data_IF_522355304060
#
_entry.id   IF_522355304060
#
_cell.length_a   1.000
_cell.length_b   1.000
_cell.length_c   1.000
_cell.angle_alpha   90.00
_cell.angle_beta   90.00
_cell.angle_gamma   90.00
#
_symmetry.space_group_name_H-M   'P 1'
#
loop_
_entity.id
_entity.type
_entity.pdbx_description
1 polymer ?
#
# COMPACT_ATOMS: atom_id res chain seq x y z
N UNK A 1 18.22 14.09 7.12
CA UNK A 1 18.21 12.74 6.69
C UNK A 1 16.62 12.45 5.74
N UNK A 2 17.01 11.77 4.68
CA UNK A 2 16.44 11.73 3.05
C UNK A 2 15.97 10.60 3.32
N UNK A 3 14.80 10.93 2.50
CA UNK A 3 13.54 8.86 2.67
C UNK A 3 12.98 8.86 1.28
N UNK A 4 12.96 8.23 0.56
CA UNK A 4 12.48 7.86 -0.49
C UNK A 4 11.10 6.69 -0.19
N UNK A 5 10.10 7.07 -0.79
CA UNK A 5 8.98 6.02 -0.82
C UNK A 5 8.74 5.90 -2.29
N UNK A 6 9.45 4.16 -3.02
CA UNK A 6 8.82 4.03 -3.78
C UNK A 6 7.38 2.75 -3.90
N UNK A 7 6.42 3.40 -4.37
CA UNK A 7 5.41 2.91 -4.25
C UNK A 7 4.13 2.75 -5.94
N UNK A 8 5.20 2.16 -6.81
CA UNK A 8 3.98 2.44 -7.85
C UNK A 8 2.28 1.69 -7.56
N UNK A 9 1.13 2.18 -7.69
CA UNK A 9 0.47 1.48 -8.58
C UNK A 9 -0.66 2.12 -9.78
N UNK A 10 -1.65 1.05 -10.01
CA UNK A 10 -2.16 1.81 -11.39
C UNK A 10 -3.83 1.30 -11.38
N UNK A 11 -3.86 1.43 -10.11
CA UNK A 11 -5.58 1.14 -9.52
C UNK A 11 -5.98 1.23 -8.18
N UNK A 12 -6.44 1.92 -7.90
CA UNK A 12 -7.00 2.65 -6.43
C UNK A 12 -6.89 1.69 -5.18
N UNK A 13 -5.76 1.98 -4.35
CA UNK A 13 -6.08 0.47 -3.51
C UNK A 13 -5.70 1.30 -2.02
N UNK A 14 -5.94 1.07 -0.98
CA UNK A 14 -6.23 1.29 0.17
C UNK A 14 -4.46 1.87 0.43
N UNK A 15 -3.55 1.18 0.30
CA UNK A 15 -2.33 1.30 0.61
C UNK A 15 -1.74 2.54 0.30
N UNK A 16 -2.18 3.10 -1.38
CA UNK A 16 -2.12 4.44 -0.98
C UNK A 16 -2.24 5.85 0.21
N UNK A 17 -3.37 5.72 0.59
CA UNK A 17 -3.24 6.57 1.73
C UNK A 17 -1.87 6.27 2.92
N UNK A 18 -2.11 4.97 2.85
CA UNK A 18 -1.41 4.48 3.66
C UNK A 18 0.29 4.53 3.84
N UNK A 19 0.98 4.95 2.61
CA UNK A 19 2.20 5.90 2.12
C UNK A 19 1.70 6.85 2.42
N UNK A 20 1.11 7.98 2.18
CA UNK A 20 0.91 9.38 2.13
C UNK A 20 0.79 9.72 3.59
N UNK A 21 0.04 8.87 4.40
CA UNK A 21 -0.21 9.00 6.04
C UNK A 21 1.51 8.67 7.01
N UNK A 22 2.04 7.54 6.06
CA UNK A 22 3.40 7.09 6.46
C UNK A 22 4.12 8.42 6.32
N UNK A 23 4.31 8.87 4.87
CA UNK A 23 5.15 9.94 4.83
C UNK A 23 4.99 11.21 5.57
N UNK A 24 3.73 11.84 5.71
CA UNK A 24 3.37 12.76 6.64
C UNK A 24 3.44 12.71 8.42
N UNK A 25 3.52 11.27 8.89
CA UNK A 25 4.13 10.76 9.88
C UNK A 25 4.81 11.23 10.28
N UNK A 26 6.29 10.56 9.31
CA UNK A 26 7.79 11.25 9.32
C UNK A 26 7.75 12.22 9.60
N UNK A 27 7.18 13.09 8.95
CA UNK A 27 7.57 15.09 8.73
C UNK A 27 7.03 15.34 10.17
N UNK A 28 6.06 15.00 10.71
CA UNK A 28 5.43 15.59 11.73
C UNK A 28 5.96 15.28 12.82
N UNK A 29 5.95 14.18 13.22
CA UNK A 29 6.26 13.65 14.49
C UNK A 29 8.15 12.95 14.90
N UNK A 30 8.57 12.81 13.34
CA UNK A 30 10.52 12.88 13.43
C UNK A 30 10.94 13.82 13.79
N UNK A 31 11.24 14.57 15.21
CA UNK A 31 11.90 15.42 15.63
C UNK A 31 13.70 15.58 15.80
N UNK A 32 13.95 14.28 15.68
CA UNK A 32 15.27 14.08 16.32
C UNK A 32 16.57 14.83 15.09
N UNK A 33 16.09 15.39 14.05
CA UNK A 33 16.62 15.87 13.22
C UNK A 33 15.79 16.07 11.85
N UNK A 34 16.44 17.19 11.19
CA UNK A 34 15.49 17.76 9.52
C UNK A 34 15.68 16.44 8.55
N UNK A 35 14.08 15.97 8.27
CA UNK A 35 13.80 14.79 7.30
C UNK A 35 13.50 15.68 6.00
N UNK A 36 13.90 14.92 5.00
CA UNK A 36 13.53 15.35 3.82
C UNK A 36 13.23 14.16 3.21
N UNK A 37 11.64 13.83 2.90
CA UNK A 37 10.65 12.87 2.79
C UNK A 37 10.12 13.42 0.97
N UNK A 38 10.55 11.99 0.11
CA UNK A 38 9.81 12.18 -0.98
C UNK A 38 8.92 10.97 -1.59
N UNK A 39 8.17 11.30 -2.48
CA UNK A 39 7.34 10.14 -3.09
C UNK A 39 7.96 10.25 -4.62
N UNK A 40 8.56 8.88 -4.73
CA UNK A 40 8.76 8.58 -6.21
C UNK A 40 7.77 8.79 -7.24
N UNK A 41 7.39 9.27 -8.04
CA UNK A 41 6.84 8.82 -9.30
C UNK A 41 7.31 8.56 -10.46
N UNK A 42 6.62 7.25 -10.56
CA UNK A 42 7.57 6.47 -11.42
C UNK A 42 6.42 6.02 -12.86
N UNK A 43 5.21 6.50 -12.94
CA UNK A 43 4.60 6.32 -13.97
C UNK A 43 3.59 7.54 -14.56
N UNK A 44 3.53 8.22 -13.16
CA UNK A 44 2.12 9.18 -13.19
C UNK A 44 1.48 8.67 -12.29
N UNK A 45 2.16 7.94 -10.82
CA UNK A 45 0.70 7.97 -10.22
C UNK A 45 0.45 8.22 -9.14
N UNK A 46 1.48 9.39 -8.64
CA UNK A 46 0.88 10.38 -7.77
C UNK A 46 0.42 11.65 -8.32
N UNK A 47 -0.15 11.85 -9.67
CA UNK A 47 -0.26 13.27 -10.25
C UNK A 47 -1.64 13.69 -9.32
N UNK A 48 -2.50 12.75 -9.47
CA UNK A 48 -4.18 12.69 -9.17
C UNK A 48 -4.29 12.70 -7.29
N UNK A 49 -3.15 12.59 -6.68
CA UNK A 49 -3.03 12.56 -4.91
C UNK A 49 -2.05 14.06 -5.00
N UNK A 50 -1.96 14.72 -5.88
CA UNK A 50 -1.10 16.10 -5.12
C UNK A 50 -1.75 16.83 -4.22
N UNK A 51 -3.12 17.11 -4.65
CA UNK A 51 -4.00 17.95 -3.54
C UNK A 51 -3.99 17.55 -2.07
N UNK A 52 -3.87 16.01 -2.11
CA UNK A 52 -3.90 15.41 -1.04
C UNK A 52 -2.76 14.83 0.10
N UNK A 53 -1.87 15.19 -0.94
CA UNK A 53 -0.18 15.06 -0.16
C UNK A 53 0.64 16.41 1.02
N UNK A 54 0.45 16.31 1.35
CA UNK A 54 1.49 17.48 2.43
C UNK A 54 2.49 18.23 1.48
N UNK A 55 2.89 19.65 1.54
CA UNK A 55 3.38 20.43 1.00
C UNK A 55 4.88 20.27 0.92
N UNK A 56 5.39 19.53 2.16
CA UNK A 56 6.32 19.20 2.60
C UNK A 56 7.25 17.93 2.12
N UNK A 57 6.26 17.27 1.32
CA UNK A 57 6.88 16.01 0.76
C UNK A 57 6.93 16.35 -0.71
N UNK A 58 8.28 16.07 -1.06
CA UNK A 58 8.47 16.46 -2.56
C UNK A 58 8.02 15.02 -3.16
N UNK A 59 7.47 15.24 -4.63
CA UNK A 59 7.28 14.26 -5.62
C UNK A 59 8.03 14.29 -6.37
N UNK A 60 9.14 13.25 -6.58
CA UNK A 60 10.09 13.23 -7.51
C UNK A 60 9.60 12.54 -9.41
N UNK A 61 9.28 13.16 -9.75
CA UNK A 61 9.15 12.81 -11.70
C UNK A 61 10.24 11.82 -12.19
N UNK A 62 9.94 11.04 -11.88
CA UNK A 62 11.07 9.57 -12.93
C UNK A 62 11.23 10.10 -14.24
N UNK A 63 9.96 9.98 -15.05
CA UNK A 63 9.84 9.83 -16.02
C UNK A 63 8.67 11.53 -16.27
N UNK A 64 9.16 11.81 -17.70
CA UNK A 64 8.51 12.82 -18.16
C UNK A 64 7.30 12.34 -18.72
N UNK A 65 7.03 10.67 -19.40
CA UNK A 65 6.05 10.92 -20.27
C UNK A 65 5.39 9.55 -18.97
N UNK A 66 4.12 10.30 -18.43
CA UNK A 66 3.04 9.36 -17.60
C UNK A 66 2.53 7.89 -18.31
N UNK A 67 3.21 6.75 -18.18
CA UNK A 67 2.56 5.65 -18.58
C UNK A 67 1.08 4.89 -17.83
N UNK A 68 0.38 5.56 -16.48
CA UNK A 68 -0.44 5.12 -15.85
C UNK A 68 -1.68 4.87 -16.78
N UNK A 69 -2.12 5.90 -17.53
CA UNK A 69 -3.32 5.75 -18.51
C UNK A 69 -2.69 4.84 -20.05
N UNK A 70 -1.91 4.32 -20.40
CA UNK A 70 -1.39 3.68 -21.47
C UNK A 70 -1.55 2.12 -20.94
N UNK A 71 -1.37 1.73 -19.20
CA UNK A 71 -1.01 0.44 -18.84
C UNK A 71 -2.64 -0.41 -19.10
N UNK A 72 -2.29 -1.54 -19.11
CA UNK A 72 -3.08 -2.71 -19.28
C UNK A 72 -3.84 -3.01 -17.94
N UNK A 73 -5.04 -2.53 -17.31
CA UNK A 73 -5.58 -2.64 -16.06
C UNK A 73 -6.33 -3.79 -15.24
N UNK A 74 -6.68 -4.14 -16.53
CA UNK A 74 -7.88 -5.05 -16.05
C UNK A 74 -7.59 -6.37 -16.34
N UNK A 75 -7.41 -7.38 -15.00
CA UNK A 75 -7.55 -8.96 -15.77
C UNK A 75 -5.77 -9.63 -15.09
N UNK A 76 -5.79 -10.69 -14.36
CA UNK A 76 -4.70 -11.39 -14.16
C UNK A 76 -3.63 -11.15 -14.69
N UNK A 77 -3.45 -11.05 -15.73
CA UNK A 77 -2.33 -11.62 -17.22
C UNK A 77 -2.16 -9.92 -17.79
N UNK A 78 -3.01 -9.13 -18.13
CA UNK A 78 -2.70 -7.44 -18.29
C UNK A 78 -1.93 -7.06 -16.98
N UNK A 79 -2.43 -7.23 -15.85
CA UNK A 79 -1.40 -7.09 -14.79
C UNK A 79 -0.15 -6.96 -14.61
N UNK A 80 0.09 -8.27 -15.12
CA UNK A 80 1.44 -8.72 -15.28
C UNK A 80 2.12 -8.50 -16.35
N UNK A 81 1.81 -7.97 -16.94
CA UNK A 81 2.27 -7.43 -18.28
C UNK A 81 2.36 -5.46 -17.96
N UNK A 82 1.97 -4.83 -17.33
CA UNK A 82 1.95 -3.54 -17.03
C UNK A 82 3.18 -3.55 -15.33
N UNK A 83 3.29 -4.90 -14.48
CA UNK A 83 4.28 -4.99 -13.68
C UNK A 83 5.68 -5.21 -14.48
N UNK A 84 5.98 -5.48 -15.51
CA UNK A 84 6.89 -6.01 -16.58
C UNK A 84 7.41 -4.77 -16.86
N UNK A 85 6.29 -4.23 -17.69
CA UNK A 85 6.67 -2.55 -18.59
C UNK A 85 6.94 -1.56 -17.28
N UNK A 86 6.48 -1.64 -15.98
CA UNK A 86 7.02 -0.52 -15.22
C UNK A 86 8.27 -0.62 -14.61
N UNK A 87 8.91 -1.76 -14.58
CA UNK A 87 10.27 -2.74 -13.87
C UNK A 87 10.98 -1.97 -15.34
N UNK A 88 10.82 -2.45 -16.86
CA UNK A 88 12.30 -1.80 -17.31
C UNK A 88 11.98 -0.46 -18.18
N UNK A 89 10.89 0.21 -17.95
CA UNK A 89 10.67 1.50 -18.03
C UNK A 89 11.29 2.70 -17.10
N UNK A 90 11.47 2.15 -15.65
CA UNK A 90 12.18 2.43 -14.44
C UNK A 90 13.94 1.75 -14.19
N UNK A 91 14.06 1.22 -14.90
CA UNK A 91 15.42 0.39 -14.04
C UNK A 91 16.65 1.14 -14.21
N UNK A 92 16.73 1.97 -14.95
CA UNK A 92 17.83 2.87 -15.23
C UNK A 92 17.83 3.78 -14.36
N UNK A 93 16.48 4.75 -14.36
CA UNK A 93 15.83 5.96 -14.06
C UNK A 93 16.30 5.84 -12.06
N UNK A 94 15.66 4.98 -11.85
CA UNK A 94 15.70 4.63 -10.80
C UNK A 94 16.94 4.35 -10.10
N UNK A 95 17.61 3.64 -10.92
CA UNK A 95 19.23 3.24 -10.20
C UNK A 95 19.81 4.63 -10.05
N UNK A 96 19.67 5.33 -11.36
CA UNK A 96 20.56 6.62 -11.01
C UNK A 96 20.34 7.63 -10.01
N UNK A 97 18.87 7.74 -9.64
CA UNK A 97 18.27 8.45 -8.95
C UNK A 97 18.92 8.22 -7.55
N UNK A 98 18.84 6.84 -7.39
CA UNK A 98 18.91 6.39 -5.85
C UNK A 98 20.69 7.15 -5.73
N UNK A 99 21.58 6.30 -7.11
CA UNK A 99 22.89 6.70 -6.39
C UNK A 99 22.86 8.49 -6.76
N UNK A 100 22.84 9.03 -7.04
CA UNK A 100 22.81 10.51 -7.24
C UNK A 100 22.48 10.95 -5.97
N UNK A 101 21.56 10.55 -5.17
CA UNK A 101 21.01 11.40 -4.30
C UNK A 101 20.89 10.68 -2.84
N UNK A 102 21.69 9.42 -3.32
CA UNK A 102 22.39 8.37 -1.77
C UNK A 102 20.85 8.77 -0.53
N UNK A 103 19.63 8.62 -0.71
CA UNK A 103 18.62 8.34 -0.06
C UNK A 103 18.96 7.58 1.76
N UNK A 104 18.97 7.90 2.59
CA UNK A 104 19.28 7.50 4.17
C UNK A 104 18.53 5.86 3.77
N UNK A 105 17.47 6.11 3.42
CA UNK A 105 16.54 5.18 3.35
C UNK A 105 15.31 4.79 1.80
N UNK A 106 15.21 3.73 1.25
CA UNK A 106 14.16 3.90 0.65
C UNK A 106 13.16 2.76 0.80
N UNK A 107 11.71 3.38 1.07
CA UNK A 107 11.09 2.70 1.29
C UNK A 107 9.92 2.18 0.80
N UNK A 108 9.93 0.97 0.30
CA UNK A 108 9.44 0.26 -1.05
C UNK A 108 8.08 -0.36 -0.63
N UNK A 109 6.85 -0.08 -1.55
CA UNK A 109 5.52 -1.03 -1.23
C UNK A 109 5.56 -1.42 -2.56
N UNK A 110 4.37 -2.36 -2.66
CA UNK A 110 3.64 -2.89 -3.63
C UNK A 110 4.58 -3.83 -5.17
N UNK A 111 5.15 -2.67 -5.88
CA UNK A 111 5.85 -3.76 -6.56
C UNK A 111 8.14 -3.59 -6.26
N UNK A 112 7.70 -4.63 -5.78
CA UNK A 112 8.77 -4.62 -4.58
C UNK A 112 10.20 -5.34 -5.60
N UNK A 113 9.80 -5.63 -6.79
CA UNK A 113 10.75 -6.40 -7.38
C UNK A 113 11.67 -6.09 -8.30
N UNK A 114 11.95 -4.40 -8.90
CA UNK A 114 12.36 -3.89 -9.32
C UNK A 114 13.67 -3.09 -8.34
N UNK A 115 13.28 -2.44 -6.87
CA UNK A 115 14.09 -1.61 -6.13
C UNK A 115 15.13 -2.89 -5.65
N UNK A 116 14.31 -4.15 -5.28
CA UNK A 116 15.27 -5.23 -4.89
C UNK A 116 16.02 -5.47 -5.59
N UNK A 117 15.70 -6.02 -6.56
CA UNK A 117 17.24 -6.22 -7.63
C UNK A 117 18.03 -5.01 -8.00
N UNK A 118 17.75 -4.21 -7.67
CA UNK A 118 18.47 -2.52 -7.78
C UNK A 118 19.70 -2.69 -6.49
N UNK A 119 19.08 -3.11 -5.68
CA UNK A 119 20.24 -3.19 -4.07
C UNK A 119 21.31 -3.68 -4.91
N UNK A 120 21.65 -4.47 -5.90
CA UNK A 120 23.28 -4.78 -6.55
C UNK A 120 23.83 -3.70 -6.73
N UNK A 121 22.96 -2.71 -7.38
CA UNK A 121 23.80 -1.84 -7.93
C UNK A 121 23.92 -0.16 -7.45
N UNK A 122 22.96 -0.54 -5.96
CA UNK A 122 22.82 1.06 -5.11
C UNK A 122 24.48 1.23 -4.16
N UNK A 123 24.75 2.32 -3.93
CA UNK A 123 25.15 2.59 -3.03
C UNK A 123 25.25 1.84 -1.61
N UNK A 124 26.41 1.59 -0.59
CA UNK A 124 26.25 1.08 0.16
C UNK A 124 24.98 1.84 1.51
N UNK A 125 25.32 3.11 1.15
CA UNK A 125 24.86 4.16 2.21
C UNK A 125 23.10 4.06 2.26
N UNK A 126 22.90 3.60 0.51
CA UNK A 126 20.75 3.40 1.13
C UNK A 126 20.24 2.45 1.42
N UNK A 127 19.69 2.36 2.89
CA UNK A 127 19.13 1.25 3.45
C UNK A 127 17.89 0.93 3.33
N UNK A 128 17.58 -0.09 2.39
CA UNK A 128 16.26 -0.46 1.75
C UNK A 128 15.37 -1.17 3.12
N UNK A 129 14.24 -0.50 3.28
CA UNK A 129 12.84 -1.13 3.85
C UNK A 129 12.00 -1.60 3.05
N UNK A 130 11.61 -3.10 3.01
CA UNK A 130 10.37 -3.40 2.35
C UNK A 130 9.63 -3.47 3.37
N UNK A 131 8.02 -3.28 2.73
CA UNK A 131 6.95 -2.70 3.37
C UNK A 131 5.61 -3.89 2.84
N UNK A 132 5.61 -4.63 3.42
CA UNK A 132 4.24 -6.05 2.74
C UNK A 132 3.40 -5.62 4.01
N UNK A 133 2.19 -5.14 2.76
CA UNK A 133 0.57 -4.64 3.16
C UNK A 133 -0.05 -5.34 3.55
N UNK A 134 0.53 -6.99 3.13
CA UNK A 134 -0.55 -7.67 3.78
C UNK A 134 -0.14 -9.33 3.31
N UNK A 135 -0.78 -9.99 3.66
CA UNK A 135 -0.67 -11.60 3.69
C UNK A 135 0.32 -12.01 1.77
N UNK A 136 1.22 -12.06 2.08
CA UNK A 136 1.66 -12.47 0.34
C UNK A 136 1.62 -13.75 -0.39
N UNK A 137 1.32 -14.15 -1.80
CA UNK A 137 1.47 -15.38 -1.94
C UNK A 137 2.87 -14.82 -2.62
N UNK A 138 3.35 -16.11 -1.78
CA UNK A 138 4.54 -16.95 -2.24
C UNK A 138 4.99 -17.79 -3.10
N UNK A 139 5.19 -17.95 -4.31
CA UNK A 139 5.44 -19.03 -4.97
C UNK A 139 7.24 -19.46 -5.62
N UNK A 140 7.06 -20.40 -6.26
CA UNK A 140 8.43 -20.74 -5.61
C UNK A 140 9.43 -19.45 -6.26
N UNK A 141 9.23 -18.69 -7.03
CA UNK A 141 9.97 -17.77 -8.34
C UNK A 141 9.95 -16.61 -7.33
N UNK A 142 9.28 -15.94 -6.43
CA UNK A 142 9.18 -14.66 -5.61
C UNK A 142 10.27 -15.36 -4.45
N UNK A 143 10.01 -16.65 -3.96
CA UNK A 143 10.47 -17.04 -2.82
C UNK A 143 12.20 -17.35 -3.07
N UNK A 144 12.80 -17.62 -3.91
CA UNK A 144 14.10 -17.60 -4.65
C UNK A 144 14.67 -16.26 -4.73
N UNK A 145 13.97 -15.23 -5.58
CA UNK A 145 14.44 -14.03 -5.40
C UNK A 145 13.95 -13.36 -3.90
N UNK A 146 13.06 -13.65 -3.07
CA UNK A 146 13.33 -12.86 -2.07
C UNK A 146 14.71 -13.13 -1.07
N UNK A 147 14.80 -14.75 -1.20
CA UNK A 147 15.43 -15.59 -0.77
C UNK A 147 17.14 -14.93 -1.24
N UNK A 148 17.53 -14.65 -2.08
CA UNK A 148 18.66 -14.12 -2.50
C UNK A 148 18.96 -12.67 -2.49
N UNK A 149 18.43 -12.10 -2.33
CA UNK A 149 18.13 -10.71 -1.91
C UNK A 149 17.94 -10.59 -0.58
N UNK A 150 17.46 -11.91 0.24
CA UNK A 150 17.37 -11.24 1.77
C UNK A 150 18.65 -10.13 2.52
N UNK A 151 19.72 -10.74 2.20
CA UNK A 151 20.72 -10.14 3.20
C UNK A 151 20.82 -8.70 2.59
N UNK A 152 20.49 -8.19 1.36
CA UNK A 152 20.27 -6.74 1.11
C UNK A 152 19.51 -5.86 1.88
N UNK A 153 18.19 -6.60 2.16
CA UNK A 153 17.28 -6.05 2.46
C UNK A 153 18.00 -5.32 4.18
N UNK A 154 17.35 -4.41 4.77
CA UNK A 154 17.64 -3.68 5.99
C UNK A 154 16.55 -4.34 7.09
N UNK A 155 15.56 -4.01 6.95
CA UNK A 155 14.26 -4.26 7.67
C UNK A 155 12.84 -4.49 6.11
N UNK A 156 12.02 -5.59 6.84
CA UNK A 156 10.96 -5.82 6.57
C UNK A 156 9.72 -5.42 7.52
N UNK A 157 9.12 -4.84 6.96
CA UNK A 157 7.57 -4.75 8.05
C UNK A 157 6.41 -4.80 7.34
N UNK A 158 5.94 -5.41 8.46
CA UNK A 158 4.39 -5.95 8.13
C UNK A 158 3.61 -5.27 8.56
N UNK A 159 1.54 -5.61 8.34
CA UNK A 159 0.55 -4.31 9.24
C UNK A 159 0.43 -5.40 10.80
N UNK A 160 0.49 -6.96 10.56
CA UNK A 160 0.06 -7.68 11.57
C UNK A 160 0.69 -8.70 11.80
N UNK A 161 0.31 -8.97 13.02
CA UNK A 161 1.13 -10.37 13.70
C UNK A 161 0.94 -11.69 12.59
N UNK A 162 0.43 -11.73 12.29
CA UNK A 162 -0.26 -13.27 12.00
C UNK A 162 0.80 -12.82 10.08
N UNK A 163 0.57 -11.50 9.76
CA UNK A 163 1.85 -11.52 8.46
C UNK A 163 3.02 -11.77 9.23
N UNK A 164 3.51 -11.67 10.26
CA UNK A 164 4.82 -11.78 10.49
C UNK A 164 5.28 -13.03 10.64
N UNK A 165 4.01 -13.57 11.54
CA UNK A 165 4.64 -15.32 11.87
C UNK A 165 4.83 -16.19 10.47
N UNK A 166 3.65 -15.37 9.52
CA UNK A 166 3.70 -16.30 8.50
C UNK A 166 5.15 -15.90 7.49
N UNK A 167 5.88 -14.89 7.71
CA UNK A 167 7.48 -14.53 7.05
C UNK A 167 8.07 -15.23 8.40
N UNK A 168 8.33 -15.00 9.16
CA UNK A 168 8.70 -16.22 10.04
C UNK A 168 8.91 -17.66 9.37
N UNK A 169 8.05 -18.07 9.62
CA UNK A 169 7.34 -19.31 8.95
C UNK A 169 8.19 -20.08 7.41
N UNK A 170 7.89 -18.84 6.75
CA UNK A 170 8.73 -18.76 5.56
C UNK A 170 10.14 -18.91 5.63
N UNK A 171 11.09 -18.32 6.60
CA UNK A 171 12.47 -18.38 6.41
C UNK A 171 13.11 -17.61 5.36
N UNK A 172 12.48 -16.82 4.77
CA UNK A 172 13.04 -16.22 3.90
C UNK A 172 13.96 -15.37 4.40
N UNK A 173 13.34 -13.89 5.12
CA UNK A 173 14.54 -13.21 6.16
C UNK A 173 14.68 -13.49 7.26
N UNK A 174 15.61 -13.31 7.90
CA UNK A 174 16.15 -13.02 8.81
C UNK A 174 15.05 -12.53 10.33
N UNK A 175 14.84 -13.27 11.31
CA UNK A 175 13.95 -12.91 12.38
C UNK A 175 13.90 -11.11 13.19
N UNK A 176 15.26 -10.74 13.22
CA UNK A 176 15.76 -9.13 14.06
C UNK A 176 15.97 -8.65 12.36
N UNK A 177 15.01 -8.73 11.39
CA UNK A 177 14.90 -7.94 10.19
C UNK A 177 13.31 -7.72 10.34
N UNK A 178 12.60 -8.41 10.60
CA UNK A 178 11.04 -7.98 10.75
C UNK A 178 10.61 -7.94 11.76
N UNK A 179 9.63 -6.58 11.64
CA UNK A 179 9.12 -5.78 12.37
C UNK A 179 7.49 -5.57 11.96
N UNK A 180 6.53 -5.93 12.99
CA UNK A 180 5.11 -5.14 12.80
C UNK A 180 5.04 -3.74 13.19
N UNK A 181 4.74 -3.51 11.92
CA UNK A 181 4.37 -1.63 11.77
C UNK A 181 2.63 -1.86 11.56
N UNK A 182 1.95 -1.34 12.42
CA UNK A 182 1.21 -1.03 11.47
C UNK A 182 0.61 0.03 10.71
N UNK A 183 -0.56 -0.24 9.31
CA UNK A 183 -0.38 1.05 8.63
C UNK A 183 -0.99 2.05 9.30
N UNK A 184 -0.35 3.47 8.84
CA UNK A 184 -1.51 4.77 9.69
C UNK A 184 -2.75 4.52 8.37
N UNK A 185 -4.14 3.87 8.82
CA UNK A 185 -5.23 4.49 7.93
C UNK A 185 -6.08 5.65 8.49
N UNK A 186 -6.11 5.85 9.84
CA UNK A 186 -6.90 6.82 10.05
C UNK A 186 -5.91 8.20 10.09
N UNK A 187 -6.80 9.37 9.57
CA UNK A 187 -6.23 11.11 10.50
C UNK A 187 -7.77 10.94 10.66
N UNK A 188 -7.09 11.51 12.32
CA UNK A 188 -8.04 11.59 13.43
C UNK A 188 -8.45 13.10 13.17
N UNK A 189 -7.84 13.80 12.84
CA UNK A 189 -8.10 15.52 12.34
C UNK A 189 -9.50 15.39 11.59
N UNK A 190 -8.74 14.89 10.07
CA UNK A 190 -10.26 14.35 8.90
C UNK A 190 -11.31 13.74 9.82
N UNK A 191 -10.88 12.85 9.98
CA UNK A 191 -11.84 12.27 10.78
C UNK A 191 -13.10 12.62 11.67
N UNK A 192 -12.56 13.61 12.30
CA UNK A 192 -13.32 14.35 13.49
C UNK A 192 -14.36 15.21 12.67
N UNK A 193 -13.49 15.92 11.35
CA UNK A 193 -14.22 16.73 10.81
C UNK A 193 -15.17 15.98 10.03
N UNK A 194 -15.05 15.43 9.36
CA UNK A 194 -15.96 14.10 8.87
C UNK A 194 -16.94 14.21 9.40
N UNK A 195 -17.00 13.24 10.56
CA UNK A 195 -17.93 12.69 11.70
C UNK A 195 -19.07 13.71 12.06
N UNK A 196 -18.28 15.32 12.07
CA UNK A 196 -19.71 16.39 12.01
C UNK A 196 -20.70 16.38 10.95
N UNK A 197 -19.65 16.24 10.11
CA UNK A 197 -20.51 16.65 8.25
C UNK A 197 -21.60 15.54 7.72
N UNK A 198 -21.32 14.55 8.29
CA UNK A 198 -21.55 13.62 7.70
C UNK A 198 -23.57 13.11 8.37
N UNK A 199 -24.26 13.79 7.83
CA UNK A 199 -25.73 13.57 7.37
C UNK A 199 -26.03 11.73 7.09
N UNK A 200 -26.81 10.99 7.74
CA UNK A 200 -27.22 9.63 7.60
C UNK A 200 -28.10 9.42 6.72
N UNK A 201 -28.27 8.98 5.77
CA UNK A 201 -29.36 8.98 4.37
C UNK A 201 -30.47 8.80 5.45
N UNK A 202 -31.40 9.46 5.09
CA UNK A 202 -32.92 9.60 6.15
C UNK A 202 -33.66 8.29 6.21
N UNK A 203 -33.29 7.41 4.93
CA UNK A 203 -33.71 5.78 4.90
C UNK A 203 -33.29 4.94 6.29
N UNK A 204 -32.17 5.50 6.83
CA UNK A 204 -31.45 4.91 7.53
C UNK A 204 -31.61 5.79 9.46
N UNK A 205 -32.40 6.77 9.34
CA UNK A 205 -32.50 7.46 10.93
C UNK A 205 -33.98 6.17 11.30
N UNK A 206 -33.59 6.36 12.66
CA UNK A 206 -34.38 5.70 13.60
C UNK A 206 -34.39 3.80 13.38
N UNK A 207 -33.61 3.28 12.34
CA UNK A 207 -33.31 1.84 12.42
C UNK A 207 -32.32 1.33 12.95
N UNK A 208 -32.37 0.31 13.24
CA UNK A 208 -31.15 -0.79 13.40
C UNK A 208 -30.44 -1.35 12.51
N UNK A 209 -29.66 -0.94 12.18
CA UNK A 209 -28.59 -2.13 11.14
C UNK A 209 -27.38 -2.89 11.38
N UNK A 210 -27.24 -4.05 10.69
CA UNK A 210 -26.12 -4.12 10.69
C UNK A 210 -24.93 -3.78 9.00
N UNK A 211 -23.74 -2.87 9.32
CA UNK A 211 -23.18 -2.56 7.99
C UNK A 211 -21.94 -3.81 7.54
N UNK A 212 -22.15 -3.79 6.31
CA UNK A 212 -20.65 -4.00 5.90
C UNK A 212 -20.04 -3.34 4.74
N UNK A 213 -18.78 -3.14 4.79
CA UNK A 213 -18.27 -2.04 3.79
C UNK A 213 -17.07 -2.75 3.76
N UNK A 214 -17.39 -2.45 1.76
CA UNK A 214 -15.79 -3.12 1.07
C UNK A 214 -15.85 -3.10 -0.11
N UNK A 215 -14.82 -3.24 -0.80
CA UNK A 215 -15.24 -4.04 -2.34
C UNK A 215 -16.40 -5.43 -2.09
N UNK A 216 -16.97 -4.97 -3.13
CA UNK A 216 -17.67 -6.88 -3.60
C UNK A 216 -17.31 -7.86 -4.40
N UNK A 217 -16.37 -8.36 -3.67
CA UNK A 217 -15.55 -9.26 -4.36
C UNK A 217 -15.75 -10.59 -3.57
N UNK A 218 -14.72 -11.36 -4.34
CA UNK A 218 -14.82 -13.28 -3.59
C UNK A 218 -13.97 -13.10 -2.46
N UNK A 219 -12.69 -12.15 -2.41
CA UNK A 219 -12.19 -11.89 -1.59
C UNK A 219 -13.09 -11.48 -0.10
N UNK A 220 -13.56 -10.56 -0.36
CA UNK A 220 -14.82 -9.79 0.83
C UNK A 220 -15.84 -10.68 1.43
N UNK A 221 -16.20 -11.78 0.33
CA UNK A 221 -17.24 -12.67 0.80
C UNK A 221 -18.47 -11.84 1.65
N UNK A 222 -19.05 -11.07 0.80
CA UNK A 222 -20.86 -10.61 1.41
C UNK A 222 -21.73 -11.43 1.07
N UNK A 223 -20.88 -12.12 0.16
CA UNK A 223 -22.17 -13.61 -0.21
C UNK A 223 -22.34 -14.32 1.28
N UNK A 224 -21.27 -14.65 2.32
CA UNK A 224 -21.51 -15.14 3.20
C UNK A 224 -21.85 -14.33 4.44
N UNK A 225 -22.01 -13.07 4.23
CA UNK A 225 -22.73 -11.71 5.67
C UNK A 225 -24.41 -11.86 5.22
N UNK A 226 -24.09 -11.83 3.66
CA UNK A 226 -25.61 -12.21 3.80
C UNK A 226 -26.44 -13.62 3.56
N UNK A 227 -25.65 -14.35 3.78
CA UNK A 227 -26.70 -15.45 4.09
C UNK A 227 -26.91 -15.92 5.94
N UNK A 228 -26.20 -15.33 6.02
CA UNK A 228 -25.85 -15.20 7.85
C UNK A 228 -27.19 -14.18 8.21
N UNK A 229 -27.21 -13.27 7.57
CA UNK A 229 -27.77 -12.18 7.84
C UNK A 229 -29.23 -12.61 7.66
N UNK A 230 -29.77 -13.22 6.86
CA UNK A 230 -30.88 -14.29 6.59
C UNK A 230 -31.56 -14.88 7.42
N UNK A 231 -30.50 -15.70 8.25
CA UNK A 231 -30.71 -16.74 9.28
C UNK A 231 -30.95 -15.65 10.94
N UNK A 232 -30.76 -14.35 10.73
CA UNK A 232 -30.73 -13.41 12.18
C UNK A 232 -32.32 -12.87 11.81
N UNK A 233 -32.38 -12.36 10.84
CA UNK A 233 -33.57 -11.29 10.28
C UNK A 233 -35.03 -12.70 10.18
N UNK A 234 -34.90 -13.89 10.19
CA UNK A 234 -35.90 -14.61 11.02
C UNK A 234 -36.46 -14.41 12.42
N UNK A 235 -35.73 -14.30 13.21
CA UNK A 235 -35.54 -13.81 14.49
C UNK A 235 -35.88 -12.72 15.27
N UNK A 236 -35.35 -11.46 14.47
CA UNK A 236 -34.67 -10.12 14.86
C UNK A 236 -35.58 -9.37 13.49
N UNK A 237 -36.59 -8.73 13.45
CA UNK A 237 -37.36 -8.64 12.32
C UNK A 237 -37.21 -6.93 12.02
N UNK A 238 -36.80 -6.47 12.79
CA UNK A 238 -36.55 -4.85 12.90
C UNK A 238 -35.31 -4.57 12.26
N UNK A 239 -34.20 -5.47 12.37
CA UNK A 239 -32.91 -5.16 11.84
C UNK A 239 -32.30 -5.28 10.33
N UNK A 240 -31.93 -3.95 10.07
CA UNK A 240 -31.44 -4.16 8.19
C UNK A 240 -30.02 -4.50 8.20
N UNK A 241 -29.56 -4.70 6.70
CA UNK A 241 -28.35 -4.91 5.95
C UNK A 241 -28.28 -4.20 5.26
N UNK A 242 -27.17 -2.94 5.70
CA UNK A 242 -26.46 -2.30 4.46
C UNK A 242 -25.18 -2.51 4.14
N UNK A 243 -25.00 -2.92 2.80
CA UNK A 243 -24.49 -2.79 2.42
C UNK A 243 -23.48 -1.62 1.70
N UNK A 244 -22.65 -1.40 1.41
CA UNK A 244 -21.76 -0.06 1.21
C UNK A 244 -20.36 -1.18 -0.25
N UNK A 245 -20.40 -0.91 -1.01
CA UNK A 245 -19.52 -0.86 -2.05
C UNK A 245 -20.00 -1.23 -3.11
N UNK A 246 -18.81 -1.03 -4.27
CA UNK A 246 -18.81 -1.99 -5.46
C UNK A 246 -18.19 -3.27 -5.90
N UNK A 247 -18.37 -3.88 -7.36
CA UNK A 247 -17.40 -5.10 -7.16
C UNK A 247 -18.02 -6.03 -7.76
N UNK A 248 -17.20 -7.02 -8.47
CA UNK A 248 -17.32 -8.32 -9.57
C UNK A 248 -18.59 -8.82 -9.18
N UNK A 249 -18.83 -9.15 -7.58
CA UNK A 249 -20.03 -9.81 -6.72
C UNK A 249 -21.28 -8.39 -6.89
N UNK A 250 -21.16 -7.69 -7.27
CA UNK A 250 -23.11 -6.16 -7.28
C UNK A 250 -24.56 -7.19 -7.80
#
# INVERSE_FOLDING_TARGET
MKIFYWSPFFTNIATIKAVIWSAESLIKFYKKEKIDVSLINSIGEWDNFEKQIDKNINIINLNKIKLLDYLPKNGFIKSRISYIIIFFWNIIKLKNLINKDEPNFLIVHLMTSLPIFLTLFFNKKTKVILRISGLPKINLLRFLFWKIFAHKIYKVTCPTKGTYDFLIKKKIFKKEKILVLSDPIINMKEFSIKKKELLLPTELNNIEYIVGIGRLTKQKNFKLLVNFFINISNKYKDIHLVIIGEGEEN
#
